data_IF_829231754685
#
_entry.id   IF_829231754685
#
_cell.length_a   1.000
_cell.length_b   1.000
_cell.length_c   1.000
_cell.angle_alpha   90.00
_cell.angle_beta   90.00
_cell.angle_gamma   90.00
#
_symmetry.space_group_name_H-M   'P 1'
#
loop_
_entity.id
_entity.type
_entity.pdbx_description
1 polymer ?
#
# COMPACT_ATOMS: atom_id res chain seq x y z
N UNK A 1 67.48 -34.20 -33.27
CA UNK A 1 66.75 -35.01 -32.50
C UNK A 1 66.02 -33.72 -31.15
N UNK A 2 64.63 -33.75 -30.71
CA UNK A 2 63.49 -34.50 -31.06
C UNK A 2 62.45 -33.52 -31.53
N UNK A 3 61.64 -33.70 -32.46
CA UNK A 3 60.29 -32.91 -32.88
C UNK A 3 59.40 -33.54 -31.47
N UNK A 4 58.50 -32.62 -30.69
CA UNK A 4 57.97 -33.08 -30.26
C UNK A 4 56.33 -33.25 -30.99
N UNK A 5 55.96 -34.60 -31.30
CA UNK A 5 54.82 -34.49 -31.81
C UNK A 5 53.51 -33.73 -31.04
N UNK A 6 52.58 -33.08 -31.11
CA UNK A 6 51.27 -32.90 -30.79
C UNK A 6 50.18 -33.64 -31.20
N UNK A 7 50.02 -34.45 -30.25
CA UNK A 7 48.86 -35.54 -30.76
C UNK A 7 47.47 -34.77 -30.43
N UNK A 8 46.81 -34.76 -31.64
CA UNK A 8 45.26 -34.16 -31.76
C UNK A 8 44.76 -35.31 -31.54
N UNK A 9 43.55 -34.93 -30.45
CA UNK A 9 42.81 -36.44 -29.42
C UNK A 9 41.10 -36.22 -30.91
N UNK A 10 41.59 -37.07 -31.39
CA UNK A 10 40.45 -37.73 -31.91
C UNK A 10 39.27 -37.56 -31.72
N UNK A 11 38.50 -36.82 -31.86
CA UNK A 11 36.61 -37.35 -31.44
C UNK A 11 36.38 -38.86 -32.55
N UNK A 12 36.22 -39.61 -31.12
CA UNK A 12 35.25 -40.62 -31.82
C UNK A 12 34.08 -40.77 -31.80
N UNK A 13 33.46 -41.09 -33.30
CA UNK A 13 31.94 -40.73 -33.48
C UNK A 13 30.61 -41.78 -32.45
N UNK A 14 29.89 -41.11 -32.45
CA UNK A 14 29.17 -41.85 -30.95
C UNK A 14 28.22 -42.89 -31.66
N UNK A 15 28.77 -43.78 -31.34
CA UNK A 15 27.42 -45.16 -32.12
C UNK A 15 26.27 -44.81 -31.63
N UNK A 16 25.48 -44.71 -32.62
CA UNK A 16 24.05 -44.91 -32.12
C UNK A 16 23.31 -46.16 -31.37
N UNK A 17 22.84 -45.92 -30.18
CA UNK A 17 22.63 -47.17 -29.15
C UNK A 17 21.00 -47.46 -29.66
N UNK A 18 20.62 -48.67 -30.00
CA UNK A 18 19.74 -49.53 -30.02
C UNK A 18 18.72 -49.25 -28.77
N UNK A 19 17.57 -48.63 -29.08
CA UNK A 19 16.94 -47.79 -27.59
C UNK A 19 15.77 -49.18 -27.68
N UNK A 20 15.45 -49.87 -26.15
CA UNK A 20 14.16 -50.46 -25.96
C UNK A 20 13.49 -49.83 -26.08
N UNK A 21 12.10 -50.74 -26.69
CA UNK A 21 10.61 -49.82 -27.11
C UNK A 21 9.56 -50.49 -26.20
N UNK A 22 10.06 -51.50 -25.15
CA UNK A 22 9.23 -52.16 -24.17
C UNK A 22 8.55 -51.08 -23.55
N UNK A 23 6.99 -51.33 -23.00
CA UNK A 23 6.27 -49.62 -22.14
C UNK A 23 6.87 -50.24 -20.82
N UNK A 24 6.76 -48.30 -21.05
CA UNK A 24 7.24 -48.02 -19.33
C UNK A 24 6.44 -48.46 -18.28
N UNK A 25 6.83 -48.83 -16.95
CA UNK A 25 6.21 -48.98 -15.93
C UNK A 25 5.47 -47.44 -15.46
N UNK A 26 5.98 -46.70 -16.05
CA UNK A 26 5.53 -45.31 -14.86
C UNK A 26 4.97 -43.92 -16.17
N UNK A 27 4.28 -43.94 -16.55
CA UNK A 27 3.47 -42.92 -17.56
C UNK A 27 3.60 -41.66 -17.26
N UNK A 28 4.30 -40.77 -17.99
CA UNK A 28 4.74 -39.44 -17.71
C UNK A 28 3.40 -39.03 -17.58
N UNK A 29 2.61 -38.50 -16.77
CA UNK A 29 1.76 -37.22 -15.95
C UNK A 29 1.90 -36.00 -16.09
N UNK A 30 0.82 -35.40 -16.94
CA UNK A 30 0.52 -34.19 -16.92
C UNK A 30 0.93 -33.40 -15.12
N UNK A 31 0.56 -33.79 -14.51
CA UNK A 31 1.09 -33.23 -13.54
C UNK A 31 2.73 -33.52 -12.98
N UNK A 32 3.51 -34.46 -13.40
CA UNK A 32 4.75 -34.77 -13.24
C UNK A 32 5.38 -33.37 -13.75
N UNK A 33 4.90 -33.43 -15.17
CA UNK A 33 5.79 -32.27 -15.86
C UNK A 33 5.56 -31.27 -15.75
N UNK A 34 4.44 -30.33 -14.62
CA UNK A 34 4.15 -29.41 -13.98
C UNK A 34 4.71 -28.87 -12.95
N UNK A 35 4.80 -29.92 -12.02
CA UNK A 35 6.10 -29.97 -10.93
C UNK A 35 7.14 -29.88 -11.43
N UNK A 36 7.76 -30.63 -12.22
CA UNK A 36 9.27 -30.28 -12.54
C UNK A 36 9.62 -29.07 -13.35
N UNK A 37 8.78 -28.31 -13.69
CA UNK A 37 8.46 -27.03 -14.42
C UNK A 37 8.83 -26.18 -13.44
N UNK A 38 7.81 -26.30 -12.24
CA UNK A 38 7.50 -25.16 -10.96
C UNK A 38 9.18 -25.91 -10.42
N UNK A 39 9.36 -26.68 -9.90
CA UNK A 39 10.86 -27.15 -9.14
C UNK A 39 11.96 -26.28 -9.98
N UNK A 40 11.94 -26.00 -11.42
CA UNK A 40 13.26 -25.50 -12.10
C UNK A 40 13.44 -24.06 -11.69
N UNK A 41 11.91 -23.02 -11.11
CA UNK A 41 12.02 -21.81 -10.65
C UNK A 41 13.10 -21.08 -11.44
N UNK A 42 13.15 -21.05 -13.08
CA UNK A 42 13.82 -20.61 -13.52
C UNK A 42 13.51 -18.90 -13.82
N UNK A 43 12.57 -18.58 -13.61
CA UNK A 43 11.80 -16.89 -13.37
C UNK A 43 12.10 -16.60 -11.94
N UNK A 44 12.65 -16.93 -11.35
CA UNK A 44 12.63 -16.63 -9.81
C UNK A 44 14.17 -16.08 -9.69
N UNK A 45 14.05 -14.83 -9.89
CA UNK A 45 15.00 -14.40 -10.10
C UNK A 45 15.78 -13.89 -8.41
N UNK A 46 17.15 -14.25 -7.69
CA UNK A 46 17.58 -14.53 -7.01
C UNK A 46 17.35 -13.18 -5.67
N UNK A 47 17.00 -12.97 -4.58
CA UNK A 47 16.98 -12.38 -3.96
C UNK A 47 17.77 -11.53 -3.46
N UNK A 48 17.79 -9.86 -3.56
CA UNK A 48 19.32 -9.37 -3.66
C UNK A 48 20.04 -9.22 -2.35
N UNK A 49 21.60 -9.33 -2.57
CA UNK A 49 22.07 -9.81 -1.15
C UNK A 49 21.95 -8.70 0.18
N UNK A 50 21.54 -8.72 1.19
CA UNK A 50 21.41 -8.00 2.29
C UNK A 50 22.92 -7.26 2.66
N UNK A 51 22.40 -5.91 1.90
CA UNK A 51 23.17 -4.68 2.14
C UNK A 51 23.56 -4.29 3.84
N UNK A 52 23.96 -4.55 4.79
CA UNK A 52 24.31 -3.11 6.05
C UNK A 52 24.24 -1.69 5.57
N UNK A 53 23.60 -1.01 6.00
CA UNK A 53 24.08 0.30 5.62
C UNK A 53 24.63 1.50 7.01
N UNK A 54 26.02 1.70 6.75
CA UNK A 54 26.55 1.84 8.17
C UNK A 54 26.19 3.49 8.16
N UNK A 55 26.78 4.33 7.02
CA UNK A 55 26.88 5.68 6.77
C UNK A 55 25.53 6.62 6.66
N UNK A 56 25.77 7.98 6.64
CA UNK A 56 24.75 8.60 6.04
C UNK A 56 24.78 8.77 4.54
N UNK A 57 25.96 8.66 4.35
CA UNK A 57 26.16 8.75 2.85
C UNK A 57 25.55 7.35 1.86
N UNK A 58 25.80 6.09 2.14
CA UNK A 58 25.04 5.15 2.24
C UNK A 58 23.53 5.09 2.20
N UNK A 59 23.17 5.97 3.24
CA UNK A 59 21.77 5.73 3.65
C UNK A 59 21.33 6.86 2.90
N UNK A 60 21.39 8.08 2.14
CA UNK A 60 21.27 8.93 1.27
C UNK A 60 21.15 8.38 0.00
N UNK A 61 22.24 7.78 -0.37
CA UNK A 61 22.27 6.89 -1.59
C UNK A 61 20.99 5.64 -2.40
N UNK A 62 20.94 4.92 -0.93
CA UNK A 62 19.84 4.27 -0.83
C UNK A 62 18.78 4.78 -1.20
N UNK A 63 18.04 6.17 -0.72
CA UNK A 63 17.24 6.68 -0.24
C UNK A 63 16.82 7.27 -1.64
N UNK A 64 17.77 7.59 -2.54
CA UNK A 64 17.89 8.52 -3.77
C UNK A 64 17.15 7.22 -4.57
N UNK A 65 17.95 6.31 -4.94
CA UNK A 65 17.94 4.96 -5.34
C UNK A 65 16.79 4.58 -5.07
N UNK A 66 15.90 4.30 -4.19
CA UNK A 66 14.49 4.24 -3.93
C UNK A 66 13.43 4.84 -4.47
N UNK A 67 13.78 6.48 -4.07
CA UNK A 67 13.16 7.35 -4.79
C UNK A 67 12.69 7.62 -6.33
N UNK A 68 14.22 7.44 -7.07
CA UNK A 68 14.16 7.54 -8.17
C UNK A 68 12.82 5.96 -8.81
N UNK A 69 13.36 5.00 -8.54
CA UNK A 69 12.52 4.25 -8.69
C UNK A 69 10.60 3.97 -8.71
N UNK A 70 10.39 4.61 -7.49
CA UNK A 70 9.09 5.20 -7.29
C UNK A 70 9.16 6.16 -8.09
N UNK A 71 9.53 7.46 -8.11
CA UNK A 71 8.99 8.26 -9.20
C UNK A 71 9.06 8.03 -10.81
N UNK A 72 10.00 6.33 -11.13
CA UNK A 72 9.81 6.17 -12.45
C UNK A 72 8.39 5.65 -12.46
N UNK A 73 8.29 4.64 -11.32
CA UNK A 73 6.72 3.48 -11.69
C UNK A 73 5.62 4.87 -12.13
N UNK A 74 5.90 6.02 -11.15
CA UNK A 74 4.42 6.99 -10.91
C UNK A 74 4.52 7.17 -12.13
N UNK A 75 5.85 7.75 -12.89
CA UNK A 75 5.51 8.49 -14.37
C UNK A 75 5.48 7.64 -15.27
N UNK A 76 5.76 6.16 -15.23
CA UNK A 76 4.93 4.81 -15.88
C UNK A 76 3.35 4.94 -15.74
N UNK A 77 2.81 5.08 -14.46
CA UNK A 77 1.56 4.38 -14.16
C UNK A 77 0.97 5.61 -13.03
N UNK A 78 0.52 6.59 -14.03
CA UNK A 78 0.11 7.90 -12.86
C UNK A 78 -0.82 7.46 -12.14
N UNK A 79 -1.89 6.92 -12.94
CA UNK A 79 -3.46 6.36 -12.59
C UNK A 79 -3.26 5.30 -11.25
N UNK A 80 -2.56 4.97 -11.40
CA UNK A 80 -2.59 3.89 -10.11
C UNK A 80 -1.68 4.06 -8.77
N UNK A 81 -3.06 4.50 -7.85
CA UNK A 81 -2.44 5.03 -6.59
C UNK A 81 -2.26 4.47 -5.86
N UNK A 82 -2.43 2.98 -6.35
CA UNK A 82 -1.41 1.54 -5.55
C UNK A 82 -0.03 2.35 -5.58
N UNK A 83 0.56 2.53 -6.57
CA UNK A 83 1.97 2.92 -6.10
C UNK A 83 2.17 4.41 -5.35
N UNK A 84 1.32 5.10 -5.20
CA UNK A 84 1.41 6.48 -4.68
C UNK A 84 1.31 5.90 -3.06
N UNK A 85 0.54 5.16 -2.74
CA UNK A 85 0.20 4.83 -1.50
C UNK A 85 1.75 4.05 -0.84
N UNK A 86 2.26 2.83 -1.94
CA UNK A 86 3.60 2.59 -1.26
C UNK A 86 4.60 3.58 -1.50
N UNK A 87 4.74 4.43 -1.89
CA UNK A 87 5.85 5.35 -2.13
C UNK A 87 5.75 6.25 -0.69
N UNK A 88 4.34 6.38 -0.12
CA UNK A 88 4.05 7.11 0.72
C UNK A 88 4.14 6.46 2.06
N UNK A 89 4.01 5.71 2.24
CA UNK A 89 4.35 4.41 3.14
C UNK A 89 5.87 4.26 3.39
N UNK A 90 6.47 4.12 2.43
CA UNK A 90 7.96 4.03 2.24
C UNK A 90 8.57 5.49 3.34
N UNK A 91 8.11 6.58 2.84
CA UNK A 91 8.82 8.08 2.91
C UNK A 91 8.33 8.29 4.20
N UNK A 92 7.37 7.64 5.21
CA UNK A 92 6.48 7.60 6.48
C UNK A 92 7.91 6.47 7.24
N UNK A 93 7.92 5.47 6.75
CA UNK A 93 8.91 4.60 7.74
C UNK A 93 10.38 4.94 7.47
N UNK A 94 10.68 6.36 6.71
CA UNK A 94 12.19 7.09 6.71
C UNK A 94 11.65 7.99 7.58
N UNK A 95 10.35 8.68 8.26
CA UNK A 95 10.47 9.54 8.89
C UNK A 95 10.27 10.75 8.26
N UNK A 96 9.84 10.97 7.48
CA UNK A 96 10.51 11.88 6.62
C UNK A 96 8.86 12.99 5.81
N UNK A 97 8.42 13.24 6.82
CA UNK A 97 6.66 13.57 6.96
C UNK A 97 6.32 14.51 6.00
N UNK A 98 7.10 15.50 5.59
CA UNK A 98 6.71 16.96 5.15
C UNK A 98 6.91 15.76 3.40
N UNK A 99 8.38 15.16 3.25
CA UNK A 99 7.83 14.54 1.38
C UNK A 99 6.56 13.66 1.17
N UNK A 100 6.39 13.12 2.63
CA UNK A 100 4.94 12.10 2.73
C UNK A 100 3.61 12.87 2.46
N UNK A 101 3.92 13.96 2.66
CA UNK A 101 2.46 14.78 2.88
C UNK A 101 2.69 15.44 1.18
N UNK A 102 3.55 15.70 0.68
CA UNK A 102 3.80 16.56 -1.02
C UNK A 102 3.35 15.50 -1.86
N UNK A 103 3.80 13.72 -1.31
CA UNK A 103 3.34 13.22 -1.92
C UNK A 103 2.22 12.28 -2.13
N UNK A 104 0.96 12.62 -0.87
CA UNK A 104 -0.35 12.62 -0.95
C UNK A 104 -1.20 13.81 -1.53
N UNK A 105 -0.49 14.75 -1.57
CA UNK A 105 -1.17 15.97 -2.18
C UNK A 105 -0.68 15.64 -3.53
N UNK A 106 0.45 15.64 -4.27
CA UNK A 106 0.08 15.25 -5.68
C UNK A 106 -0.84 13.94 -5.81
N UNK A 107 -0.64 13.41 -5.38
CA UNK A 107 -2.11 11.70 -5.29
C UNK A 107 -3.24 12.60 -5.72
N UNK A 108 -3.31 13.31 -4.38
CA UNK A 108 -4.98 14.01 -4.39
C UNK A 108 -5.38 14.74 -5.96
N UNK A 109 -4.24 15.13 -6.38
CA UNK A 109 -4.02 16.37 -7.35
C UNK A 109 -4.21 14.42 -8.83
N UNK A 110 -4.00 14.24 -8.63
CA UNK A 110 -4.42 13.03 -9.44
C UNK A 110 -5.84 12.20 -9.68
N UNK A 111 -6.38 12.10 -8.57
CA UNK A 111 -7.60 11.46 -8.20
C UNK A 111 -8.26 11.91 -6.56
N UNK A 112 -8.88 12.98 -6.44
CA UNK A 112 -9.19 13.69 -5.26
C UNK A 112 -10.67 12.62 -5.02
N UNK A 113 -11.16 11.86 -5.72
CA UNK A 113 -12.67 11.35 -5.30
C UNK A 113 -12.41 10.22 -4.93
N UNK A 114 -11.21 9.45 -5.02
CA UNK A 114 -10.53 7.82 -4.19
C UNK A 114 -10.73 7.79 -2.52
N UNK A 115 -11.92 7.58 -1.88
CA UNK A 115 -11.56 7.86 -0.41
C UNK A 115 -10.43 7.22 0.56
N UNK A 116 -9.95 5.81 -0.01
CA UNK A 116 -9.01 5.01 0.11
C UNK A 116 -7.51 6.07 -0.01
N UNK A 117 -7.13 7.04 -0.57
CA UNK A 117 -6.47 8.33 -0.43
C UNK A 117 -6.56 9.26 0.80
N UNK A 118 -7.65 9.97 1.04
CA UNK A 118 -7.70 10.57 2.00
C UNK A 118 -7.97 9.52 3.24
N UNK A 119 -8.16 8.72 3.63
CA UNK A 119 -8.40 7.66 4.84
C UNK A 119 -6.76 7.32 4.91
N UNK A 120 -6.49 7.14 4.08
CA UNK A 120 -4.54 7.02 4.38
C UNK A 120 -3.71 8.04 5.06
N UNK A 121 -3.89 9.19 3.94
CA UNK A 121 -3.10 10.29 4.55
C UNK A 121 -3.81 10.72 5.92
N UNK A 122 -4.98 10.76 6.11
CA UNK A 122 -5.45 10.86 7.66
C UNK A 122 -4.59 10.42 8.65
N UNK A 123 -4.89 8.76 8.69
CA UNK A 123 -4.21 7.66 9.48
C UNK A 123 -2.74 8.43 9.37
N UNK A 124 -1.81 8.53 8.29
CA UNK A 124 -0.57 9.06 8.49
C UNK A 124 -0.46 9.80 9.44
N UNK A 125 -1.15 11.00 9.64
CA UNK A 125 -0.98 12.77 10.15
C UNK A 125 -1.32 12.23 11.84
N UNK A 126 -2.42 11.17 11.88
CA UNK A 126 -2.59 11.01 13.29
C UNK A 126 -1.66 10.18 13.75
N UNK A 127 -1.16 9.15 13.25
CA UNK A 127 0.07 8.28 13.87
C UNK A 127 1.67 9.50 14.22
N UNK A 128 1.57 10.82 12.77
CA UNK A 128 2.20 11.72 13.33
C UNK A 128 2.51 12.63 14.58
N UNK A 129 0.92 12.26 14.91
CA UNK A 129 0.80 13.43 16.28
C UNK A 129 0.12 14.46 15.84
N UNK A 130 -0.27 15.31 14.77
CA UNK A 130 -0.41 15.94 14.17
C UNK A 130 -1.66 16.38 13.56
N UNK A 131 -1.91 16.77 14.92
CA UNK A 131 -4.08 16.87 15.13
C UNK A 131 -4.37 17.69 14.15
N UNK A 132 -4.44 19.00 14.17
CA UNK A 132 -4.59 20.38 13.45
C UNK A 132 -4.30 19.77 12.00
N UNK A 133 -3.64 18.98 11.35
CA UNK A 133 -3.41 18.51 9.58
C UNK A 133 -4.41 18.13 9.48
N UNK A 134 -4.70 16.87 10.29
CA UNK A 134 -5.24 15.72 10.25
C UNK A 134 -7.05 16.10 10.42
N UNK A 135 -7.21 17.35 11.20
CA UNK A 135 -8.92 18.09 11.46
C UNK A 135 -8.74 18.63 9.52
N UNK A 136 -7.76 19.68 9.50
CA UNK A 136 -7.79 20.39 8.28
C UNK A 136 -7.88 19.34 7.19
N UNK A 137 -7.75 18.15 7.16
CA UNK A 137 -7.88 17.10 5.84
C UNK A 137 -9.45 16.47 6.42
N UNK A 138 -9.26 16.55 6.96
CA UNK A 138 -11.21 15.56 7.82
C UNK A 138 -12.00 16.63 6.82
N UNK A 139 -12.11 18.18 7.02
CA UNK A 139 -12.68 18.95 6.98
C UNK A 139 -12.87 18.96 5.05
N UNK A 140 -11.67 19.29 4.56
CA UNK A 140 -11.32 19.03 2.93
C UNK A 140 -11.95 17.97 2.74
N UNK A 141 -11.95 16.30 3.57
CA UNK A 141 -12.11 15.69 2.41
C UNK A 141 -14.20 15.25 2.93
N UNK A 142 -14.88 15.97 3.67
CA UNK A 142 -15.63 16.05 3.90
C UNK A 142 -16.48 17.28 2.71
N UNK A 143 -15.92 18.27 2.86
CA UNK A 143 -16.41 19.48 1.58
C UNK A 143 -16.64 18.72 0.72
N UNK A 144 -15.71 18.22 0.18
CA UNK A 144 -14.95 17.37 -1.80
C UNK A 144 -16.02 15.97 -1.63
N UNK A 145 -16.60 15.12 -0.78
CA UNK A 145 -16.94 14.33 -0.79
C UNK A 145 -18.02 14.12 0.84
N UNK A 146 -19.03 14.55 0.59
CA UNK A 146 -19.83 14.78 1.83
C UNK A 146 -20.91 13.74 1.67
N UNK A 147 -20.73 12.81 1.08
CA UNK A 147 -21.57 11.41 0.77
C UNK A 147 -21.43 9.94 1.42
N UNK A 148 -19.97 10.44 1.21
CA UNK A 148 -18.97 9.28 2.06
C UNK A 148 -19.25 9.04 3.46
N UNK A 149 -20.00 8.32 4.23
CA UNK A 149 -20.29 8.31 5.19
C UNK A 149 -18.80 8.22 6.39
N UNK A 150 -17.79 7.00 5.74
CA UNK A 150 -16.93 6.60 6.35
C UNK A 150 -16.02 8.12 6.61
N UNK A 151 -16.17 8.90 6.40
CA UNK A 151 -15.12 10.30 6.78
C UNK A 151 -15.75 10.81 7.92
N UNK A 152 -17.23 11.11 7.96
CA UNK A 152 -18.05 11.23 9.03
C UNK A 152 -17.39 10.94 10.15
N UNK A 153 -17.95 9.34 9.91
CA UNK A 153 -17.54 8.49 11.07
C UNK A 153 -15.99 8.73 11.75
N UNK A 154 -14.85 8.58 11.01
CA UNK A 154 -13.52 8.12 11.24
C UNK A 154 -13.47 9.89 11.85
N UNK A 155 -14.06 11.45 11.16
CA UNK A 155 -13.92 12.74 11.94
C UNK A 155 -14.67 12.81 13.42
N UNK A 156 -15.89 12.31 13.52
CA UNK A 156 -16.64 12.57 14.83
C UNK A 156 -15.85 11.77 15.66
N UNK A 157 -14.96 10.12 15.37
CA UNK A 157 -14.07 9.23 16.27
C UNK A 157 -13.14 10.10 16.74
N UNK A 158 -12.48 10.79 15.59
CA UNK A 158 -11.38 11.54 16.15
C UNK A 158 -11.12 13.11 17.10
N UNK A 159 -12.41 13.79 17.06
CA UNK A 159 -12.86 14.85 17.79
C UNK A 159 -13.21 14.17 19.16
N UNK A 160 -13.94 12.92 19.46
CA UNK A 160 -14.08 11.85 20.72
C UNK A 160 -13.03 11.80 21.28
N UNK A 161 -12.10 11.13 20.87
CA UNK A 161 -10.50 10.65 21.04
C UNK A 161 -9.39 11.79 21.37
N UNK A 162 -9.82 12.93 20.73
CA UNK A 162 -9.47 14.13 21.35
C UNK A 162 -9.92 15.00 22.75
N UNK A 163 -11.53 14.37 22.99
CA UNK A 163 -12.39 14.70 24.23
C UNK A 163 -12.49 16.51 23.41
N UNK A 164 -13.17 16.69 22.44
CA UNK A 164 -13.13 17.83 21.97
C UNK A 164 -14.76 17.56 21.65
N UNK A 165 -16.05 17.83 22.42
CA UNK A 165 -16.99 17.26 22.74
C UNK A 165 -17.62 18.36 21.88
N UNK A 166 -17.47 19.70 21.65
CA UNK A 166 -17.96 20.83 21.40
C UNK A 166 -17.89 20.76 19.93
N UNK A 167 -17.10 20.53 19.41
CA UNK A 167 -16.80 19.87 17.80
C UNK A 167 -17.41 18.72 17.15
N UNK A 168 -17.11 17.81 18.04
CA UNK A 168 -17.65 16.62 17.64
C UNK A 168 -19.22 16.88 17.15
N UNK A 169 -20.04 17.78 18.15
CA UNK A 169 -21.46 18.06 17.79
C UNK A 169 -21.67 18.69 16.75
N UNK A 170 -20.91 19.78 16.45
CA UNK A 170 -20.54 20.71 15.04
C UNK A 170 -20.35 19.96 14.05
N UNK A 171 -19.85 18.80 14.33
CA UNK A 171 -19.46 17.63 12.80
C UNK A 171 -20.49 17.48 12.43
N UNK A 172 -21.01 16.36 13.72
CA UNK A 172 -22.54 15.68 13.60
C UNK A 172 -23.50 16.66 12.81
N UNK A 173 -24.28 18.25 13.52
CA UNK A 173 -24.63 19.52 13.14
C UNK A 173 -24.83 19.15 11.55
N UNK A 174 -23.44 19.56 10.61
CA UNK A 174 -23.08 19.68 9.24
C UNK A 174 -23.28 18.10 8.96
N UNK A 175 -23.48 17.06 9.34
CA UNK A 175 -23.56 15.67 8.79
C UNK A 175 -24.99 15.58 8.45
N UNK A 176 -25.80 15.98 9.58
CA UNK A 176 -27.12 16.03 9.62
C UNK A 176 -27.97 16.98 8.47
N UNK A 177 -27.24 17.83 8.33
CA UNK A 177 -27.52 18.81 6.88
C UNK A 177 -27.17 17.86 5.45
N UNK A 178 -27.12 17.01 5.63
CA UNK A 178 -27.01 16.54 4.40
C UNK A 178 -28.07 14.94 4.21
N UNK A 179 -29.13 14.83 5.10
CA UNK A 179 -30.01 13.86 5.37
C UNK A 179 -29.17 12.49 5.25
N UNK A 180 -28.05 11.89 6.51
CA UNK A 180 -27.40 10.43 6.35
C UNK A 180 -28.48 9.52 6.03
N UNK A 181 -28.10 8.42 6.10
CA UNK A 181 -28.57 6.78 6.66
C UNK A 181 -29.16 7.03 8.01
N UNK A 182 -30.07 6.09 8.19
CA UNK A 182 -30.41 5.69 9.30
C UNK A 182 -29.26 5.62 10.45
N UNK A 183 -28.35 5.03 10.15
CA UNK A 183 -27.08 4.64 10.65
C UNK A 183 -26.04 5.64 11.49
N UNK A 184 -25.98 7.09 10.66
CA UNK A 184 -25.48 7.91 11.08
C UNK A 184 -26.41 8.74 12.16
N UNK A 185 -27.98 8.67 12.08
CA UNK A 185 -28.65 9.17 12.91
C UNK A 185 -28.56 8.74 14.46
N UNK A 186 -28.61 7.25 14.70
CA UNK A 186 -28.21 6.13 15.28
C UNK A 186 -27.33 6.30 16.13
N UNK A 187 -25.36 6.85 15.45
CA UNK A 187 -24.77 7.17 16.11
C UNK A 187 -24.34 8.18 16.86
N UNK A 188 -25.27 9.16 16.09
CA UNK A 188 -25.50 10.90 16.88
C UNK A 188 -26.14 10.74 18.17
N UNK A 189 -27.22 9.55 18.21
CA UNK A 189 -27.73 9.69 19.45
C UNK A 189 -27.41 8.81 20.29
N UNK A 190 -26.53 7.58 19.88
CA UNK A 190 -25.32 6.86 20.45
C UNK A 190 -24.85 7.92 21.61
N UNK A 191 -23.51 8.71 20.72
CA UNK A 191 -22.82 9.76 21.32
C UNK A 191 -23.60 10.54 22.49
N UNK A 192 -24.77 11.08 21.64
CA UNK A 192 -25.53 12.12 23.23
C UNK A 192 -25.61 11.02 24.19
N UNK A 193 -26.05 10.12 24.24
CA UNK A 193 -26.65 9.07 25.34
C UNK A 193 -24.99 8.72 26.00
N UNK A 194 -24.02 8.23 25.37
CA UNK A 194 -22.84 7.76 26.37
C UNK A 194 -22.46 9.65 27.14
N UNK A 195 -22.91 10.76 26.63
CA UNK A 195 -22.82 11.88 27.47
C UNK A 195 -23.56 12.52 28.06
N UNK A 196 -24.65 11.67 28.54
CA UNK A 196 -26.22 11.45 29.26
C UNK A 196 -26.73 12.94 29.02
N UNK A 197 -26.84 13.21 27.96
CA UNK A 197 -27.45 14.49 27.42
C UNK A 197 -28.78 13.71 27.13
N UNK A 198 -29.82 13.05 27.01
CA UNK A 198 -30.80 12.59 27.19
C UNK A 198 -32.01 13.88 26.79
N UNK A 199 -32.22 15.13 26.80
CA UNK A 199 -32.92 16.34 26.29
C UNK A 199 -32.24 16.11 24.82
N UNK A 200 -31.25 16.18 24.54
CA UNK A 200 -30.39 16.53 23.07
C UNK A 200 -30.91 15.16 22.27
N UNK A 201 -30.68 13.98 22.53
CA UNK A 201 -31.07 13.07 22.32
C UNK A 201 -32.59 12.73 21.70
N UNK A 202 -33.29 13.36 22.40
CA UNK A 202 -34.74 13.34 22.01
C UNK A 202 -34.65 14.23 21.49
N UNK A 203 -34.50 15.23 21.10
CA UNK A 203 -34.24 16.94 20.08
C UNK A 203 -34.04 16.02 19.26
N UNK A 204 -32.95 14.92 18.80
CA UNK A 204 -32.64 14.17 17.51
C UNK A 204 -33.77 13.48 16.90
N UNK A 205 -34.50 12.84 17.89
CA UNK A 205 -35.60 11.44 17.15
C UNK A 205 -36.55 11.97 16.80
#
# INVERSE_FOLDING_TARGET
>A
MEQTMSGKQQRVPKVAKVKNKAPAEIQITAEQLLREAKERDLEIVAAPPKQKISDPEELAAYQLRKRKAFEDNIRKNRMMIGNWLKYAKWEESQGEIQRCRSIYERALDVDHRNPTLWLRYAEMEMRCRQVNHARNLWDRAVTIMPRVNQFWYKYTYMEEMLGNIAGCRQVFERWMEWHPDEQAWQTYVNFELRYKEIDRARAIY
#
